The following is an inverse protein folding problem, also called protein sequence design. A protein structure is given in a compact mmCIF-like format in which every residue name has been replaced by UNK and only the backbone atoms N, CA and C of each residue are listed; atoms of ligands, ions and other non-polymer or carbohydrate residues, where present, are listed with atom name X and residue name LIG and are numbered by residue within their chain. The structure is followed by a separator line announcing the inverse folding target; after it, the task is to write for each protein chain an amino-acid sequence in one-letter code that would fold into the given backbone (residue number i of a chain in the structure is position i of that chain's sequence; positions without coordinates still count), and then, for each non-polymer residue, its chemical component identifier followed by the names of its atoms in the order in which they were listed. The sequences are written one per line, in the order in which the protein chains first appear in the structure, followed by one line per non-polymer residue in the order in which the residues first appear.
data_IF_137309383317
#
_entry.id   IF_137309383317
#
_cell.length_a   1.000
_cell.length_b   1.000
_cell.length_c   1.000
_cell.angle_alpha   90.00
_cell.angle_beta   90.00
_cell.angle_gamma   90.00
#
_symmetry.space_group_name_H-M   'P 1'
#
loop_
_entity.id
_entity.type
_entity.pdbx_description
1 polymer ?
#
# COMPACT_ATOMS: atom_id res chain seq x y z
N UNK A 1 -12.41 26.88 30.02
CA UNK A 1 -12.83 26.52 28.13
C UNK A 1 -11.93 25.47 28.13
N UNK A 2 -11.88 24.25 28.59
CA UNK A 2 -10.77 22.66 28.69
C UNK A 2 -11.50 22.38 26.72
N UNK A 3 -10.22 22.95 25.96
CA UNK A 3 -9.94 21.92 24.93
C UNK A 3 -9.62 20.43 25.17
N UNK A 4 -10.34 19.62 25.88
CA UNK A 4 -9.69 18.06 26.27
C UNK A 4 -9.53 17.87 24.54
N UNK A 5 -8.19 17.73 24.70
CA UNK A 5 -7.43 17.05 23.16
C UNK A 5 -8.05 15.65 23.43
N UNK A 6 -9.35 15.12 22.46
CA UNK A 6 -10.13 14.01 22.57
C UNK A 6 -9.11 13.60 21.10
N UNK A 7 -8.19 12.71 21.25
CA UNK A 7 -7.83 11.78 20.78
C UNK A 7 -9.02 10.89 20.26
N UNK A 8 -9.41 11.13 18.83
CA UNK A 8 -10.32 9.92 18.39
C UNK A 8 -9.81 8.87 18.61
N UNK A 9 -10.39 7.86 19.06
CA UNK A 9 -9.72 6.58 19.09
C UNK A 9 -9.12 5.84 17.91
N UNK A 10 -8.28 5.50 17.83
CA UNK A 10 -7.98 5.19 15.85
C UNK A 10 -8.46 4.01 16.06
N UNK A 11 -9.29 3.78 14.82
CA UNK A 11 -10.24 2.75 14.86
C UNK A 11 -8.88 0.75 14.48
N UNK A 12 -9.37 0.79 15.62
CA UNK A 12 -8.93 -1.15 15.17
C UNK A 12 -8.78 -1.67 14.52
N UNK A 13 -8.23 -2.24 13.83
CA UNK A 13 -7.71 -2.93 11.99
C UNK A 13 -9.55 -4.05 12.15
N UNK A 14 -9.64 -4.69 13.07
CA UNK A 14 -10.50 -5.48 13.45
C UNK A 14 -11.68 -5.15 12.92
N UNK A 15 -12.19 -4.06 13.70
CA UNK A 15 -13.02 -3.71 13.64
C UNK A 15 -13.44 -2.69 11.97
N UNK A 16 -12.55 -2.18 11.73
CA UNK A 16 -12.56 -1.89 10.12
C UNK A 16 -13.23 -2.86 9.25
N UNK A 17 -12.47 -4.03 9.44
CA UNK A 17 -12.91 -5.16 8.92
C UNK A 17 -14.26 -5.64 8.87
N UNK A 18 -14.67 -5.99 9.79
CA UNK A 18 -15.85 -5.93 10.60
C UNK A 18 -16.76 -5.41 9.77
N UNK A 19 -16.73 -3.75 10.21
CA UNK A 19 -17.57 -3.02 9.38
C UNK A 19 -17.80 -3.17 7.80
N UNK A 20 -16.59 -3.24 7.53
CA UNK A 20 -16.70 -3.36 5.66
C UNK A 20 -17.13 -4.77 5.25
N UNK A 21 -16.51 -6.07 5.90
CA UNK A 21 -17.53 -7.28 5.54
C UNK A 21 -19.11 -6.91 5.35
N UNK A 22 -19.56 -6.57 6.26
CA UNK A 22 -20.73 -5.74 6.90
C UNK A 22 -21.35 -4.33 6.11
N UNK A 23 -20.85 -3.89 5.55
CA UNK A 23 -21.35 -2.64 3.93
C UNK A 23 -20.02 -2.48 3.90
N UNK A 24 -19.67 -3.94 2.36
CA UNK A 24 -18.71 -3.30 1.62
C UNK A 24 -19.19 -2.29 0.32
N UNK A 25 -20.57 -1.82 0.58
CA UNK A 25 -20.77 -0.47 -0.46
C UNK A 25 -20.07 0.96 -0.22
N UNK A 26 -19.63 0.69 1.13
CA UNK A 26 -18.95 2.12 1.62
C UNK A 26 -17.67 2.00 0.32
N UNK A 27 -17.40 1.26 0.16
CA UNK A 27 -16.49 1.28 -1.33
C UNK A 27 -16.24 1.97 -2.46
N UNK A 28 -17.34 2.03 -2.67
CA UNK A 28 -18.30 2.56 -4.02
C UNK A 28 -17.86 3.80 -3.76
N UNK A 29 -18.30 4.22 -1.98
CA UNK A 29 -18.46 5.86 -2.20
C UNK A 29 -16.92 6.39 -2.17
N UNK A 30 -16.18 5.56 -1.81
CA UNK A 30 -14.68 5.91 -1.63
C UNK A 30 -13.75 5.81 -2.76
N UNK A 31 -14.50 5.34 -4.00
CA UNK A 31 -13.82 4.91 -5.12
C UNK A 31 -12.43 5.82 -5.83
N UNK A 32 -11.28 4.76 -5.34
CA UNK A 32 -10.06 5.62 -5.62
C UNK A 32 -10.09 5.68 -7.07
N UNK A 33 -10.96 6.78 -8.21
CA UNK A 33 -10.64 7.23 -9.19
C UNK A 33 -9.30 7.68 -9.69
N UNK A 34 -8.61 8.43 -8.70
CA UNK A 34 -7.16 9.28 -8.94
C UNK A 34 -6.18 7.86 -9.43
N UNK A 35 -6.10 6.80 -8.71
CA UNK A 35 -5.42 5.56 -8.44
C UNK A 35 -5.16 4.96 -9.83
N UNK A 36 -6.79 4.57 -9.95
CA UNK A 36 -7.25 3.81 -11.04
C UNK A 36 -6.75 4.96 -12.48
N UNK A 37 -6.47 6.00 -12.55
CA UNK A 37 -6.16 7.21 -13.31
C UNK A 37 -5.10 6.81 -13.44
N UNK A 38 -3.99 7.05 -12.50
CA UNK A 38 -2.72 7.05 -12.09
C UNK A 38 -2.06 5.85 -12.92
N UNK A 39 -3.07 3.89 -12.71
CA UNK A 39 -2.56 2.94 -13.01
C UNK A 39 -3.11 2.66 -14.48
N UNK A 40 -3.80 3.55 -15.23
CA UNK A 40 -4.55 3.36 -16.67
C UNK A 40 -3.35 3.92 -17.53
N UNK A 41 -3.13 5.53 -17.15
CA UNK A 41 -1.58 6.16 -17.88
C UNK A 41 -0.40 5.43 -17.74
N UNK A 42 -0.28 4.89 -16.59
CA UNK A 42 1.28 4.42 -16.51
C UNK A 42 1.21 2.67 -17.23
N UNK A 43 -0.07 2.31 -17.46
CA UNK A 43 0.24 0.63 -18.07
C UNK A 43 -0.48 0.47 -19.41
N UNK A 44 -1.81 1.46 -19.17
CA UNK A 44 -2.27 1.76 -21.34
C UNK A 44 -1.10 1.65 -22.17
N UNK A 45 0.01 2.35 -22.16
CA UNK A 45 1.15 2.46 -23.05
C UNK A 45 1.70 1.27 -23.38
N UNK A 46 2.24 0.68 -22.24
CA UNK A 46 3.02 -0.60 -22.40
C UNK A 46 2.28 -1.62 -22.64
N UNK A 47 0.71 -1.98 -22.28
CA UNK A 47 -0.11 -3.10 -23.14
C UNK A 47 0.05 -2.41 -24.65
N UNK A 48 -0.66 -1.15 -24.95
CA UNK A 48 -1.08 -1.04 -26.20
C UNK A 48 0.46 -1.15 -26.98
N UNK A 49 1.34 -1.02 -26.99
CA UNK A 49 2.39 -1.00 -27.03
C UNK A 49 2.99 -2.68 -27.38
N UNK A 50 2.84 -3.28 -26.51
CA UNK A 50 3.17 -4.57 -26.72
C UNK A 50 2.25 -5.45 -27.57
N UNK A 51 0.80 -5.29 -27.50
CA UNK A 51 -0.04 -5.70 -28.38
C UNK A 51 -0.03 -5.19 -29.86
N UNK A 52 0.44 -3.94 -30.10
CA UNK A 52 1.01 -3.23 -32.09
C UNK A 52 1.87 -4.07 -32.85
N UNK A 53 1.95 -4.98 -32.01
CA UNK A 53 2.64 -6.11 -33.03
C UNK A 53 1.81 -6.52 -33.45
N UNK A 54 0.38 -7.04 -32.85
CA UNK A 54 0.05 -8.51 -33.19
C UNK A 54 -1.37 -7.32 -33.95
N UNK A 55 -1.81 -6.18 -34.30
CA UNK A 55 -2.37 -5.45 -35.00
C UNK A 55 -3.05 -4.26 -34.25
N UNK A 56 -3.57 -3.56 -34.47
CA UNK A 56 -4.58 -1.95 -34.42
C UNK A 56 -5.75 -2.77 -32.79
N UNK A 57 -6.34 -3.59 -34.19
CA UNK A 57 -7.64 -4.21 -33.10
C UNK A 57 -7.58 -5.04 -31.69
N UNK A 58 -6.50 -5.57 -32.16
CA UNK A 58 -5.89 -6.30 -30.80
C UNK A 58 -5.02 -5.33 -29.44
N UNK A 59 -4.32 -4.47 -30.09
CA UNK A 59 -3.95 -3.40 -29.01
C UNK A 59 -5.13 -2.50 -28.70
N UNK A 60 -6.20 -1.84 -29.33
CA UNK A 60 -7.22 -1.48 -29.00
C UNK A 60 -7.97 -2.38 -28.19
N UNK A 61 -8.02 -3.58 -28.04
CA UNK A 61 -8.65 -4.25 -27.68
C UNK A 61 -7.94 -4.51 -25.76
N UNK A 62 -6.80 -4.85 -25.97
CA UNK A 62 -5.70 -4.94 -24.92
C UNK A 62 -5.59 -3.70 -24.00
N UNK A 63 -5.59 -2.71 -24.64
CA UNK A 63 -5.91 -1.37 -23.83
C UNK A 63 -7.64 -1.16 -23.23
N UNK A 64 -7.88 -1.23 -23.68
CA UNK A 64 -9.54 -1.62 -23.31
C UNK A 64 -9.98 -2.00 -22.32
N UNK A 65 -9.48 -4.14 -22.23
CA UNK A 65 -9.32 -4.52 -21.59
C UNK A 65 -8.97 -4.17 -19.80
N UNK A 66 -7.74 -3.52 -19.83
CA UNK A 66 -6.89 -3.13 -18.91
C UNK A 66 -7.42 -1.91 -18.63
N UNK A 67 -7.80 -1.00 -19.03
CA UNK A 67 -8.52 0.07 -18.69
C UNK A 67 -9.68 -0.69 -17.34
N UNK A 68 -10.52 -0.89 -17.93
CA UNK A 68 -11.90 -1.69 -17.53
C UNK A 68 -11.51 -2.52 -16.22
N UNK A 69 -10.41 -3.24 -16.01
CA UNK A 69 -9.37 -3.68 -15.11
C UNK A 69 -8.77 -3.09 -13.89
N UNK A 70 -8.34 -2.24 -14.51
CA UNK A 70 -7.72 -1.08 -13.57
C UNK A 70 -8.27 -0.32 -13.02
N UNK A 71 -9.82 0.23 -13.88
CA UNK A 71 -10.65 1.43 -12.97
C UNK A 71 -11.38 0.10 -12.23
N UNK A 72 -11.64 -0.80 -12.50
CA UNK A 72 -12.81 -1.80 -11.06
C UNK A 72 -11.46 -1.95 -9.95
N UNK A 73 -10.38 -2.71 -10.40
CA UNK A 73 -9.72 -3.63 -9.52
C UNK A 73 -9.21 -2.63 -8.96
N UNK A 74 -8.23 -1.79 -9.34
CA UNK A 74 -7.53 -0.98 -8.71
C UNK A 74 -8.27 0.56 -7.92
N UNK A 75 -8.97 0.82 -8.69
CA UNK A 75 -10.18 1.80 -7.62
C UNK A 75 -10.50 1.58 -6.52
N UNK A 76 -11.28 0.37 -6.64
CA UNK A 76 -11.64 -0.38 -5.70
C UNK A 76 -10.92 -0.95 -4.39
N UNK A 77 -9.71 -1.69 -5.03
CA UNK A 77 -8.45 -1.78 -4.09
C UNK A 77 -8.25 -0.81 -3.26
N UNK A 78 -7.83 0.78 -4.16
CA UNK A 78 -6.98 1.74 -3.23
C UNK A 78 -8.53 2.34 -2.66
N UNK A 79 -9.86 1.88 -2.54
CA UNK A 79 -10.60 2.17 -1.58
C UNK A 79 -10.82 1.42 -0.51
N UNK A 80 -9.96 0.19 -0.71
CA UNK A 80 -9.89 -0.51 0.83
C UNK A 80 -8.25 0.21 1.46
N UNK A 81 -7.31 0.05 0.72
CA UNK A 81 -6.11 0.68 1.36
C UNK A 81 -6.57 2.10 1.67
N UNK A 82 -7.43 3.20 1.45
CA UNK A 82 -8.16 4.10 1.73
C UNK A 82 -8.61 4.22 2.61
N UNK A 83 -9.26 3.34 3.02
CA UNK A 83 -10.39 2.88 3.98
C UNK A 83 -9.14 2.49 5.58
N UNK A 84 -8.38 1.81 5.40
CA UNK A 84 -7.59 0.96 6.03
C UNK A 84 -6.47 1.84 6.67
N UNK A 85 -6.41 2.96 5.81
CA UNK A 85 -4.97 3.51 6.03
C UNK A 85 -4.45 4.35 7.56
N UNK A 86 -5.72 4.57 8.27
CA UNK A 86 -5.69 5.05 9.91
C UNK A 86 -5.61 3.55 10.66
N UNK A 87 -5.96 2.70 10.02
CA UNK A 87 -5.85 1.34 10.82
C UNK A 87 -5.05 0.93 11.99
N UNK A 88 -5.11 0.62 12.87
CA UNK A 88 -4.00 0.24 14.46
C UNK A 88 -4.23 -0.99 14.33
N UNK A 89 -3.10 -1.64 14.74
CA UNK A 89 -1.55 -2.06 14.38
C UNK A 89 -1.35 -1.31 13.04
N UNK A 90 -0.27 -0.85 13.03
CA UNK A 90 0.25 0.40 11.96
C UNK A 90 1.00 -1.13 10.89
N UNK A 91 1.47 -2.20 11.90
CA UNK A 91 2.69 -3.39 10.88
C UNK A 91 1.44 -3.97 10.45
N UNK A 92 0.64 -4.65 11.38
CA UNK A 92 -0.41 -5.19 10.66
C UNK A 92 -1.25 -4.71 9.59
N UNK A 93 -1.58 -3.83 9.75
CA UNK A 93 -2.05 -3.11 8.83
C UNK A 93 -1.25 -3.10 7.62
N UNK A 94 -0.31 -2.88 7.74
CA UNK A 94 0.92 -2.95 6.14
C UNK A 94 1.30 -4.34 5.90
N UNK A 95 0.79 -5.17 6.25
CA UNK A 95 1.61 -6.81 6.25
C UNK A 95 -0.08 -7.21 5.30
N UNK A 96 -1.15 -6.63 6.01
CA UNK A 96 -2.67 -7.08 5.48
C UNK A 96 -2.89 -6.75 4.27
N UNK A 97 -2.74 -4.99 3.79
CA UNK A 97 -2.30 -4.67 2.54
C UNK A 97 -1.71 -5.11 1.66
N UNK A 98 0.01 -5.25 1.76
CA UNK A 98 0.73 -5.53 1.52
C UNK A 98 1.21 -7.09 1.10
N UNK A 99 0.65 -8.11 2.12
CA UNK A 99 1.32 -9.37 1.65
C UNK A 99 -0.40 -10.48 1.83
N UNK A 100 -1.36 -9.85 2.65
CA UNK A 100 -1.86 -11.19 2.58
C UNK A 100 -3.12 -10.52 1.62
N UNK A 101 -3.91 -9.76 1.66
CA UNK A 101 -4.55 -9.43 0.49
C UNK A 101 -4.27 -9.67 -0.93
N UNK A 102 -2.96 -9.53 -1.30
CA UNK A 102 -1.98 -9.72 -2.48
C UNK A 102 -2.19 -11.38 -2.58
N UNK A 103 -1.52 -11.96 -1.08
CA UNK A 103 -1.31 -13.38 -1.09
C UNK A 103 -2.29 -14.16 -1.59
N UNK A 104 -3.91 -13.65 -1.26
CA UNK A 104 -5.30 -14.54 -0.90
C UNK A 104 -5.38 -14.49 -2.93
N UNK A 105 -5.68 -13.32 -3.64
CA UNK A 105 -5.71 -13.08 -5.20
C UNK A 105 -4.51 -13.97 -5.67
N UNK A 106 -3.40 -13.93 -5.70
CA UNK A 106 -2.26 -14.61 -6.06
C UNK A 106 -2.61 -16.22 -6.20
N UNK A 107 -3.01 -16.51 -4.95
CA UNK A 107 -3.04 -17.90 -4.50
C UNK A 107 -4.53 -18.85 -5.54
N UNK A 108 -5.40 -17.75 -5.53
CA UNK A 108 -6.26 -18.35 -6.86
C UNK A 108 -5.98 -18.43 -7.70
N UNK A 109 -5.09 -17.06 -8.43
CA UNK A 109 -4.57 -16.91 -10.04
C UNK A 109 -3.30 -18.54 -10.10
N UNK A 110 -3.23 -18.18 -9.38
CA UNK A 110 -2.23 -19.57 -9.03
C UNK A 110 -2.15 -20.73 -9.17
N UNK A 111 -3.86 -21.14 -8.30
CA UNK A 111 -4.74 -22.33 -8.41
C UNK A 111 -5.00 -22.34 -10.19
N UNK A 112 -5.73 -21.88 -10.56
CA UNK A 112 -6.01 -21.45 -12.23
C UNK A 112 -5.20 -22.08 -12.95
N UNK A 113 -4.36 -21.18 -12.75
CA UNK A 113 -2.98 -21.75 -13.73
C UNK A 113 -2.32 -22.89 -13.91
N UNK A 114 -2.22 -23.28 -12.29
CA UNK A 114 -1.62 -25.19 -11.99
C UNK A 114 -2.35 -25.98 -12.67
N UNK A 115 -3.99 -25.43 -12.73
CA UNK A 115 -5.06 -26.73 -13.48
C UNK A 115 -5.15 -26.59 -14.47
N UNK A 116 -4.40 -24.95 -15.66
CA UNK A 116 -4.28 -25.26 -17.30
C UNK A 116 -2.89 -25.17 -17.57
N UNK A 117 -2.09 -25.93 -16.69
CA UNK A 117 -0.42 -26.12 -16.98
C UNK A 117 0.26 -24.63 -17.66
N UNK A 118 -0.17 -23.82 -16.99
CA UNK A 118 1.12 -22.58 -17.77
C UNK A 118 2.58 -22.60 -16.90
N UNK A 119 3.49 -22.80 -17.87
CA UNK A 119 4.95 -22.78 -17.70
C UNK A 119 5.24 -21.97 -16.98
N UNK A 120 6.61 -22.16 -16.12
CA UNK A 120 7.03 -20.74 -15.57
C UNK A 120 6.28 -20.24 -14.00
N UNK A 121 4.98 -20.84 -14.01
CA UNK A 121 4.47 -20.21 -12.80
C UNK A 121 4.41 -19.58 -12.04
N UNK A 122 5.58 -20.27 -10.61
CA UNK A 122 6.40 -20.16 -9.62
C UNK A 122 6.84 -18.57 -9.45
N UNK A 123 7.57 -18.44 -10.60
CA UNK A 123 8.77 -17.24 -10.61
C UNK A 123 7.84 -16.07 -10.90
N UNK A 124 6.52 -16.53 -12.01
CA UNK A 124 6.01 -15.60 -12.38
C UNK A 124 4.73 -14.42 -11.11
N UNK A 125 4.78 -15.56 -10.61
CA UNK A 125 3.54 -15.51 -9.13
C UNK A 125 4.61 -14.72 -8.02
N UNK A 126 5.80 -15.34 -7.51
CA UNK A 126 7.01 -14.24 -7.07
C UNK A 126 6.92 -12.83 -7.18
N UNK A 127 7.00 -13.00 -8.35
CA UNK A 127 7.73 -11.40 -8.68
C UNK A 127 6.37 -10.64 -8.87
N UNK A 128 5.12 -11.09 -9.34
CA UNK A 128 3.95 -10.60 -9.19
C UNK A 128 3.48 -10.00 -7.61
N UNK A 129 3.63 -10.79 -6.93
CA UNK A 129 3.25 -10.72 -5.29
C UNK A 129 4.47 -9.89 -4.92
N UNK A 130 5.55 -9.82 -5.08
CA UNK A 130 6.55 -8.34 -5.08
C UNK A 130 6.38 -7.09 -5.49
N UNK A 131 6.24 -7.45 -6.68
CA UNK A 131 5.67 -6.21 -7.20
C UNK A 131 4.07 -5.21 -6.70
N UNK A 132 3.02 -6.01 -6.65
CA UNK A 132 1.74 -5.34 -5.73
C UNK A 132 1.91 -5.30 -4.48
N UNK A 133 2.95 -5.88 -3.48
CA UNK A 133 3.40 -6.00 -2.14
C UNK A 133 3.40 -4.32 -2.39
N UNK A 134 5.21 -4.45 -2.88
CA UNK A 134 5.72 -2.67 -3.30
C UNK A 134 4.41 -1.64 -3.46
N UNK A 135 3.98 -1.81 -4.51
CA UNK A 135 3.27 -1.39 -5.05
C UNK A 135 2.25 -0.83 -3.62
N UNK A 136 1.25 -1.64 -3.22
CA UNK A 136 0.25 -1.56 -2.08
C UNK A 136 0.96 -0.12 -0.97
N UNK A 137 2.44 -0.40 -0.58
CA UNK A 137 3.14 -0.39 0.52
C UNK A 137 3.19 1.40 -0.02
N UNK A 138 3.86 1.20 -1.23
CA UNK A 138 3.95 2.79 -1.27
C UNK A 138 2.02 3.77 -1.92
N UNK A 139 1.18 2.68 -2.19
CA UNK A 139 -0.09 3.60 -2.21
C UNK A 139 -0.37 3.91 -1.05
N UNK A 140 -0.32 3.04 0.12
CA UNK A 140 -0.87 3.05 1.65
C UNK A 140 0.01 4.35 2.15
N UNK A 141 1.62 4.49 1.80
CA UNK A 141 2.40 5.24 2.43
C UNK A 141 1.59 6.64 1.73
N UNK A 142 1.67 6.82 0.64
CA UNK A 142 0.93 7.75 -0.13
C UNK A 142 -0.40 8.65 0.63
N UNK A 143 -2.08 7.65 0.83
CA UNK A 143 -2.49 8.14 1.38
C UNK A 143 -2.52 8.45 2.79
N UNK A 144 -1.39 7.59 3.52
CA UNK A 144 -1.32 8.09 5.02
C UNK A 144 -0.87 9.57 5.41
N UNK A 145 0.09 10.10 4.08
CA UNK A 145 1.03 11.58 3.71
C UNK A 145 -0.12 12.34 3.28
N UNK A 146 -1.80 12.13 3.01
CA UNK A 146 -2.51 12.62 2.13
C UNK A 146 -3.11 13.16 1.07
N UNK A 147 -2.25 12.01 0.18
CA UNK A 147 -2.33 12.06 -1.50
C UNK A 147 -2.61 10.94 -1.68
N UNK A 148 -3.32 11.13 -3.24
CA UNK A 148 -4.17 10.45 -3.49
C UNK A 148 -5.48 9.55 -3.20
N UNK A 149 -5.72 10.27 -2.24
CA UNK A 149 -6.87 10.32 -1.64
C UNK A 149 -8.19 10.72 -2.73
N UNK A 150 -9.24 10.10 -2.44
CA UNK A 150 -10.94 10.31 -2.89
C UNK A 150 -11.81 10.53 -1.84
N UNK A 151 -12.32 11.99 -1.94
CA UNK A 151 -13.61 12.31 -0.58
C UNK A 151 -13.28 13.92 0.15
N UNK A 152 -13.97 13.44 1.12
CA UNK A 152 -13.98 14.86 1.60
C UNK A 152 -12.83 15.12 2.31
N UNK A 153 -11.58 14.23 2.63
CA UNK A 153 -10.64 14.89 2.99
C UNK A 153 -9.35 14.86 1.49
N UNK A 154 -9.73 15.16 0.32
CA UNK A 154 -9.36 14.66 -0.85
C UNK A 154 -8.37 15.99 -1.57
N UNK A 155 -7.32 16.29 -1.97
CA UNK A 155 -6.12 17.30 -2.31
C UNK A 155 -6.92 17.65 -3.84
N UNK A 156 -6.73 18.33 -4.81
CA UNK A 156 -6.67 18.48 -6.15
C UNK A 156 -5.52 17.18 -6.74
N UNK A 157 -5.66 16.05 -7.83
CA UNK A 157 -5.28 15.74 -8.25
C UNK A 157 -3.62 16.07 -8.72
N UNK A 158 -4.06 17.48 -9.60
CA UNK A 158 -2.21 18.14 -9.69
C UNK A 158 -1.60 18.24 -8.23
N UNK A 159 -2.25 18.78 -7.45
CA UNK A 159 -1.35 18.93 -6.12
C UNK A 159 -1.07 17.52 -5.58
N UNK A 160 -1.64 16.45 -5.55
CA UNK A 160 -1.26 14.65 -5.62
C UNK A 160 0.04 14.73 -6.21
N UNK A 161 -0.20 15.36 -7.55
CA UNK A 161 0.97 15.22 -8.47
C UNK A 161 2.41 15.58 -8.08
N UNK A 162 2.34 16.77 -7.72
CA UNK A 162 3.56 17.71 -7.23
C UNK A 162 4.19 17.10 -5.87
N UNK A 163 3.09 16.21 -5.10
CA UNK A 163 3.99 15.88 -3.96
C UNK A 163 4.75 14.36 -4.43
N UNK A 164 3.95 14.10 -5.39
CA UNK A 164 4.67 13.09 -5.74
C UNK A 164 5.94 12.50 -5.80
N UNK A 165 7.11 13.41 -5.95
CA UNK A 165 8.48 13.25 -6.35
C UNK A 165 9.16 13.23 -4.44
N UNK A 166 8.46 14.06 -3.62
CA UNK A 166 9.10 13.73 -2.25
C UNK A 166 8.33 12.45 -1.36
N UNK A 167 7.07 12.04 -2.04
CA UNK A 167 6.67 10.85 -1.59
C UNK A 167 7.42 9.29 -2.11
N UNK A 168 8.05 9.36 -3.07
CA UNK A 168 8.72 8.51 -3.26
C UNK A 168 9.80 8.59 -2.50
N UNK A 169 10.62 9.88 -2.35
CA UNK A 169 11.95 9.68 -2.41
C UNK A 169 11.73 9.44 -0.37
N UNK A 170 10.77 10.18 0.23
CA UNK A 170 10.44 9.75 0.82
C UNK A 170 10.18 8.02 1.89
N UNK A 171 9.17 7.36 0.82
CA UNK A 171 9.18 5.83 0.81
C UNK A 171 10.87 5.15 0.77
N UNK A 172 11.14 5.58 -0.02
CA UNK A 172 12.64 5.03 -0.33
C UNK A 172 13.48 5.16 0.62
N UNK A 173 13.71 6.38 0.99
CA UNK A 173 14.50 6.27 2.42
C UNK A 173 13.86 5.91 3.92
N UNK A 174 12.56 5.87 4.18
CA UNK A 174 12.22 5.16 5.51
C UNK A 174 12.97 3.97 5.74
N UNK A 175 12.63 3.01 5.25
CA UNK A 175 13.35 1.98 5.41
C UNK A 175 14.85 1.79 6.18
N UNK A 176 15.58 2.80 5.02
CA UNK A 176 16.96 2.88 6.00
C UNK A 176 17.31 4.11 6.76
N UNK A 177 16.10 4.72 7.07
CA UNK A 177 15.92 5.51 8.46
C UNK A 177 15.58 4.67 9.38
N UNK A 178 14.87 3.28 9.17
CA UNK A 178 14.62 2.80 10.18
C UNK A 178 15.68 1.87 10.45
N UNK A 179 16.26 1.59 9.59
CA UNK A 179 17.50 0.18 9.78
C UNK A 179 18.62 1.27 10.47
N UNK A 180 18.94 2.58 10.25
CA UNK A 180 19.92 3.59 10.84
C UNK A 180 20.21 3.81 12.43
N UNK A 181 18.55 4.16 12.55
CA UNK A 181 17.94 4.16 14.37
C UNK A 181 18.04 3.22 14.82
N UNK A 182 17.76 1.53 14.07
CA UNK A 182 18.20 0.44 14.94
C UNK A 182 19.50 0.36 15.41
N UNK A 183 20.14 0.54 14.55
CA UNK A 183 21.80 0.60 14.47
C UNK A 183 22.48 1.38 15.98
N UNK A 184 22.06 3.11 15.73
CA UNK A 184 22.25 3.79 16.66
C UNK A 184 21.97 4.00 18.16
N UNK A 185 20.43 2.98 18.04
CA UNK A 185 19.74 2.94 19.28
C UNK A 185 20.40 1.66 20.09
N UNK A 186 21.33 1.03 19.67
CA UNK A 186 22.52 0.23 19.98
C UNK A 186 23.74 0.45 21.11
N UNK A 187 24.14 1.51 20.75
CA UNK A 187 25.34 1.77 21.09
C UNK A 187 25.54 2.85 22.26
N UNK A 188 24.72 3.35 23.12
CA UNK A 188 24.80 3.73 24.45
C UNK A 188 24.54 3.23 25.85
N UNK A 189 25.34 2.17 25.90
CA UNK A 189 25.64 1.80 27.49
C UNK A 189 25.53 3.24 28.39
N UNK A 190 24.97 3.07 29.28
CA UNK A 190 24.47 4.16 30.42
C UNK A 190 25.67 4.24 31.30
N UNK A 191 26.96 5.18 31.08
CA UNK A 191 27.64 5.19 32.25
C UNK A 191 27.85 5.38 33.92
N UNK A 192 26.80 5.16 34.14
CA UNK A 192 25.88 5.41 35.31
C UNK A 192 25.64 4.43 36.11
N UNK A 193 26.00 3.26 35.79
CA UNK A 193 25.73 1.67 36.10
C UNK A 193 26.92 1.31 36.68
N UNK A 194 27.79 1.89 36.75
CA UNK A 194 29.36 1.42 36.84
C UNK A 194 30.07 2.08 38.20
N UNK A 195 28.79 2.84 39.14
CA UNK A 195 29.32 3.36 40.53
C UNK A 195 28.30 2.18 41.35
N UNK A 196 28.88 0.94 41.81
CA UNK A 196 28.60 0.42 43.01
C UNK A 196 30.02 -0.23 43.37
N UNK A 197 30.14 0.69 44.52
CA UNK A 197 30.71 -0.07 45.67
C UNK A 197 30.84 1.09 47.32
N UNK A 198 30.18 0.62 47.89
CA UNK A 198 30.22 1.20 49.59
C UNK A 198 31.57 1.15 49.75
N UNK A 199 31.88 2.17 50.63
CA UNK A 199 33.35 2.19 51.54
C UNK A 199 33.04 1.61 52.33
N UNK A 200 33.50 0.63 52.71
CA UNK A 200 34.40 -0.29 54.19
C UNK A 200 35.37 0.11 54.45
N UNK A 201 35.73 0.25 55.51
CA UNK A 201 37.18 1.11 56.49
C UNK A 201 37.27 2.39 56.32
N UNK A 202 37.08 2.72 57.23
CA UNK A 202 37.92 2.27 58.48
C UNK A 202 37.10 3.08 60.07
#
# INVERSE_FOLDING_TARGET
MERLTGEEPRPHLLTLLGALIRRPQTLFSVWNWKSALLSITLRGPIFFGAALSKGFGAAFGALLAETLICALGVGLYNALVQTLRRAEPLWATGVLLSLVFPGCVQAIEYTIHRLRGTPHLRTAAIISLCVSGISTLFNWYAMRNGALMVGPDSSGLLSDLRHLPRLILGFVIAPFRFALRRIRGSTIPDPSTQQIEPGGAV
#
